data_IF_684789371437
#
_entry.id   IF_684789371437
#
_cell.length_a   1.000
_cell.length_b   1.000
_cell.length_c   1.000
_cell.angle_alpha   90.00
_cell.angle_beta   90.00
_cell.angle_gamma   90.00
#
_symmetry.space_group_name_H-M   'P 1'
#
loop_
_entity.id
_entity.type
_entity.pdbx_description
1 polymer ?
#
# COMPACT_ATOMS: atom_id res chain seq x y z
N UNK A 1 -16.91 5.12 -65.21
CA UNK A 1 -17.06 7.07 -64.46
C UNK A 1 -16.19 6.92 -63.37
N UNK A 2 -15.19 7.95 -63.81
CA UNK A 2 -14.31 8.66 -63.33
C UNK A 2 -14.53 9.32 -62.05
N UNK A 3 -13.76 9.10 -60.83
CA UNK A 3 -13.76 9.95 -60.23
C UNK A 3 -12.85 9.18 -58.33
N UNK A 4 -11.95 10.49 -58.48
CA UNK A 4 -10.93 10.19 -57.71
C UNK A 4 -10.57 10.82 -56.59
N UNK A 5 -10.32 10.48 -55.57
CA UNK A 5 -10.55 11.50 -54.48
C UNK A 5 -9.47 11.19 -53.16
N UNK A 6 -8.03 11.09 -52.72
CA UNK A 6 -7.44 11.99 -52.41
C UNK A 6 -7.03 11.89 -51.11
N UNK A 7 -5.34 11.06 -51.09
CA UNK A 7 -4.99 11.20 -50.04
C UNK A 7 -4.95 11.98 -48.73
N UNK A 8 -5.45 12.09 -47.68
CA UNK A 8 -4.92 13.02 -46.88
C UNK A 8 -4.07 12.06 -45.34
N UNK A 9 -2.52 12.36 -45.67
CA UNK A 9 -1.69 12.62 -45.07
C UNK A 9 -1.67 13.24 -43.62
N UNK A 10 -1.95 12.22 -42.64
CA UNK A 10 -2.43 12.83 -40.96
C UNK A 10 -0.69 12.05 -40.38
N UNK A 11 0.32 13.48 -40.35
CA UNK A 11 1.69 13.48 -40.07
C UNK A 11 1.58 13.23 -38.53
N UNK A 12 1.68 11.99 -38.07
CA UNK A 12 2.16 11.70 -37.09
C UNK A 12 2.84 12.42 -36.55
N UNK A 13 2.86 13.98 -35.82
CA UNK A 13 4.16 15.10 -35.10
C UNK A 13 4.68 14.38 -34.03
N UNK A 14 5.52 14.19 -33.75
CA UNK A 14 6.15 13.22 -31.99
C UNK A 14 6.88 14.70 -31.95
N UNK A 15 6.29 15.46 -30.90
CA UNK A 15 6.57 16.45 -30.18
C UNK A 15 6.90 15.64 -29.16
N UNK A 16 8.51 15.69 -29.20
CA UNK A 16 9.39 15.54 -27.91
C UNK A 16 9.32 16.80 -26.88
N UNK A 17 8.67 16.94 -26.50
CA UNK A 17 8.30 18.01 -25.88
C UNK A 17 8.71 17.79 -24.26
N UNK A 18 9.29 18.08 -23.18
CA UNK A 18 10.05 17.88 -22.14
C UNK A 18 8.93 17.47 -20.88
N UNK A 19 8.33 16.63 -20.22
CA UNK A 19 7.16 16.71 -18.88
C UNK A 19 7.91 16.29 -17.77
N UNK A 20 7.65 17.16 -16.96
CA UNK A 20 7.68 16.92 -15.10
C UNK A 20 7.48 15.46 -14.87
N UNK A 21 8.30 15.30 -13.66
CA UNK A 21 7.76 13.73 -13.36
C UNK A 21 6.69 12.95 -13.32
N UNK A 22 6.68 11.93 -14.13
CA UNK A 22 5.35 10.84 -14.36
C UNK A 22 5.90 9.64 -13.67
N UNK A 23 7.25 9.73 -12.77
CA UNK A 23 7.86 8.74 -11.63
C UNK A 23 7.27 9.12 -10.38
N UNK A 24 7.52 10.77 -10.45
CA UNK A 24 7.09 10.84 -8.80
C UNK A 24 5.88 10.38 -8.33
N UNK A 25 4.63 10.61 -9.23
CA UNK A 25 3.15 10.55 -9.30
C UNK A 25 3.13 9.23 -9.13
N UNK A 26 3.57 8.23 -9.58
CA UNK A 26 3.40 6.64 -9.64
C UNK A 26 4.04 6.63 -8.60
N UNK A 27 5.08 6.73 -7.70
CA UNK A 27 5.61 6.39 -6.12
C UNK A 27 5.08 7.04 -5.43
N UNK A 28 4.35 8.30 -5.22
CA UNK A 28 3.42 9.01 -4.14
C UNK A 28 1.84 8.44 -4.68
N UNK A 29 1.46 7.83 -5.85
CA UNK A 29 0.04 6.61 -5.69
C UNK A 29 0.27 5.45 -4.91
N UNK A 30 1.55 4.66 -5.59
CA UNK A 30 1.79 3.72 -4.54
C UNK A 30 1.87 3.77 -3.35
N UNK A 31 2.62 4.61 -2.81
CA UNK A 31 2.72 4.91 -1.36
C UNK A 31 1.47 4.91 -0.42
N UNK A 32 0.69 6.21 -1.52
CA UNK A 32 -0.52 6.42 -0.49
C UNK A 32 -1.31 4.64 -0.63
N UNK A 33 -1.12 3.60 -1.97
CA UNK A 33 -2.17 2.68 -1.69
C UNK A 33 -1.37 1.61 -0.74
N UNK A 34 -0.06 1.82 0.16
CA UNK A 34 0.79 0.84 0.80
C UNK A 34 0.08 1.60 2.10
N UNK A 35 0.21 2.63 2.58
CA UNK A 35 -0.34 3.17 4.17
C UNK A 35 -1.60 2.78 4.21
N UNK A 36 -2.61 3.23 2.86
CA UNK A 36 -3.98 2.49 3.03
C UNK A 36 -4.14 1.15 3.31
N UNK A 37 -3.67 0.24 2.75
CA UNK A 37 -3.87 -1.43 3.04
C UNK A 37 -2.89 -1.41 4.38
N UNK A 38 -2.04 -0.83 5.24
CA UNK A 38 -1.68 -1.05 6.20
C UNK A 38 -2.87 -1.07 7.13
N UNK A 39 -3.23 0.44 6.84
CA UNK A 39 -4.54 1.06 8.13
C UNK A 39 -5.71 -0.02 7.79
N UNK A 40 -5.80 -0.77 6.46
CA UNK A 40 -7.19 -1.65 6.54
C UNK A 40 -6.59 -2.70 7.65
N UNK A 41 -5.28 -3.27 7.31
CA UNK A 41 -5.02 -4.53 7.89
C UNK A 41 -4.86 -4.12 9.40
N UNK A 42 -4.51 -3.16 10.03
CA UNK A 42 -4.85 -2.71 11.48
C UNK A 42 -6.08 -2.64 12.06
N UNK A 43 -7.39 -2.02 10.95
CA UNK A 43 -8.72 -2.34 11.33
C UNK A 43 -9.13 -3.78 11.19
N UNK A 44 -8.76 -4.46 10.62
CA UNK A 44 -9.23 -5.52 10.52
C UNK A 44 -8.66 -6.41 11.47
N UNK A 45 -7.27 -6.41 11.88
CA UNK A 45 -6.67 -7.08 13.15
C UNK A 45 -7.53 -6.43 14.41
N UNK A 46 -8.30 -5.17 14.37
CA UNK A 46 -9.11 -5.04 15.54
C UNK A 46 -10.30 -5.67 15.39
N UNK A 47 -10.85 -5.75 13.98
CA UNK A 47 -12.24 -6.00 14.14
C UNK A 47 -12.65 -7.90 14.01
N UNK A 48 -11.83 -8.61 13.97
CA UNK A 48 -11.75 -9.72 13.26
C UNK A 48 -10.80 -10.48 14.50
N UNK A 49 -9.36 -10.01 15.43
CA UNK A 49 -8.88 -10.37 15.83
C UNK A 49 -8.96 -10.59 17.49
N UNK A 50 -8.41 -11.23 18.39
CA UNK A 50 -8.60 -11.00 19.86
C UNK A 50 -7.73 -9.93 19.98
N UNK A 51 -7.73 -9.33 21.65
CA UNK A 51 -7.27 -8.41 21.73
C UNK A 51 -5.71 -8.65 21.85
N UNK A 52 -5.09 -9.48 22.14
CA UNK A 52 -3.87 -10.10 22.33
C UNK A 52 -3.35 -10.23 20.77
N UNK A 53 -3.75 -10.38 19.80
CA UNK A 53 -4.15 -10.41 18.42
C UNK A 53 -3.69 -9.45 17.62
N UNK A 54 -4.67 -8.06 18.35
CA UNK A 54 -4.60 -7.19 17.86
C UNK A 54 -2.85 -6.47 18.54
N UNK A 55 -2.83 -6.18 19.29
CA UNK A 55 -2.06 -6.13 20.03
C UNK A 55 -0.45 -5.89 19.80
N UNK A 56 -0.14 -7.77 19.42
CA UNK A 56 0.95 -8.19 18.91
C UNK A 56 1.09 -7.61 17.44
N UNK A 57 0.05 -7.49 16.50
CA UNK A 57 0.06 -6.95 15.02
C UNK A 57 -0.06 -5.58 14.98
N UNK A 58 -0.58 -5.16 15.82
CA UNK A 58 0.18 -3.52 15.90
C UNK A 58 1.17 -3.14 15.95
N UNK A 59 1.80 -4.01 17.44
CA UNK A 59 3.51 -3.84 17.46
C UNK A 59 4.22 -3.89 15.99
N UNK A 60 4.18 -5.50 15.33
CA UNK A 60 4.51 -5.85 14.49
C UNK A 60 4.54 -4.76 13.44
N UNK A 61 3.53 -4.12 12.59
CA UNK A 61 2.94 -3.55 11.86
C UNK A 61 3.68 -1.91 12.15
N UNK A 62 3.75 -1.49 13.02
CA UNK A 62 4.42 -0.57 13.78
C UNK A 62 6.33 -0.55 13.34
N UNK A 63 6.67 -1.39 13.39
CA UNK A 63 7.83 -1.62 13.23
C UNK A 63 8.21 -2.14 11.74
N UNK A 64 7.31 -2.32 10.78
CA UNK A 64 7.05 -2.57 9.80
C UNK A 64 7.68 -1.08 8.93
N UNK A 65 6.67 -0.24 9.47
CA UNK A 65 7.03 1.14 8.99
C UNK A 65 7.89 1.86 9.83
N UNK A 66 8.40 1.54 10.98
CA UNK A 66 9.46 2.31 11.24
C UNK A 66 11.11 1.67 10.49
N UNK A 67 10.50 0.51 9.80
CA UNK A 67 11.88 -0.32 8.88
C UNK A 67 11.89 0.06 7.32
N UNK A 68 10.87 0.83 7.15
CA UNK A 68 10.49 1.26 5.78
C UNK A 68 9.74 0.42 5.01
N UNK A 69 9.14 -1.25 5.74
CA UNK A 69 8.75 -2.26 4.66
C UNK A 69 7.03 -1.67 4.21
N UNK A 70 6.44 -0.37 4.90
CA UNK A 70 5.49 0.05 4.15
C UNK A 70 5.32 0.77 3.02
N UNK A 71 6.02 2.18 3.78
CA UNK A 71 6.68 2.75 2.23
C UNK A 71 8.19 3.19 2.61
N UNK A 72 8.92 2.95 1.61
CA UNK A 72 10.40 3.71 1.44
C UNK A 72 10.33 4.79 1.14
N UNK A 73 11.25 5.44 1.85
CA UNK A 73 12.15 6.96 1.43
C UNK A 73 11.18 8.26 2.01
N UNK A 74 10.14 7.87 3.10
CA UNK A 74 9.50 8.45 3.96
C UNK A 74 9.89 8.54 5.47
N UNK A 75 9.70 9.70 6.25
CA UNK A 75 9.91 9.46 7.11
C UNK A 75 8.69 8.33 8.40
N UNK A 76 8.99 7.88 8.99
CA UNK A 76 7.96 7.16 9.72
C UNK A 76 7.23 7.63 10.67
N UNK A 77 6.96 8.82 11.14
CA UNK A 77 6.63 9.09 11.72
C UNK A 77 5.59 9.46 11.01
N UNK A 78 5.82 10.26 10.08
CA UNK A 78 4.74 10.69 8.98
C UNK A 78 3.54 9.90 8.10
N UNK A 79 4.60 8.72 8.22
CA UNK A 79 3.69 7.53 7.52
C UNK A 79 2.72 6.98 8.31
N UNK A 80 2.84 7.21 9.77
CA UNK A 80 2.32 6.54 10.67
C UNK A 80 1.02 7.56 11.11
N UNK A 81 0.85 8.60 10.93
CA UNK A 81 0.04 9.42 11.06
C UNK A 81 -0.59 9.75 9.45
N UNK A 82 -0.22 9.79 8.60
CA UNK A 82 -1.22 9.32 7.48
C UNK A 82 -1.83 7.85 7.73
N UNK A 83 -1.19 6.53 7.99
CA UNK A 83 -2.12 5.37 8.11
C UNK A 83 -2.68 5.73 9.30
N UNK A 84 -2.97 6.37 10.47
CA UNK A 84 -3.88 6.36 11.40
C UNK A 84 -5.07 7.12 10.58
N UNK A 85 -4.89 8.23 10.64
CA UNK A 85 -5.83 9.09 9.00
C UNK A 85 -6.54 8.41 8.23
N UNK A 86 -6.30 7.62 7.67
CA UNK A 86 -6.73 6.36 6.60
C UNK A 86 -7.09 5.56 7.22
N UNK A 87 -7.41 5.51 8.52
CA UNK A 87 -8.03 4.15 8.77
C UNK A 87 -10.15 4.21 8.00
N UNK A 88 -10.32 2.86 7.55
CA UNK A 88 -11.85 2.90 7.17
C UNK A 88 -12.48 2.41 8.29
N UNK A 89 -13.95 2.45 7.79
CA UNK A 89 -15.11 1.99 8.95
C UNK A 89 -14.63 0.26 8.62
N UNK A 90 -14.57 0.03 9.86
CA UNK A 90 -14.48 -1.77 9.97
C UNK A 90 -15.72 -2.52 9.36
N UNK A 91 -17.30 -1.92 9.22
CA UNK A 91 -18.32 -3.13 8.20
C UNK A 91 -17.77 -2.73 6.40
N UNK A 92 -17.05 -1.89 6.67
CA UNK A 92 -17.21 -1.36 4.83
C UNK A 92 -15.85 -2.46 4.67
N UNK A 93 -14.58 -3.01 5.67
CA UNK A 93 -13.60 -3.99 5.23
C UNK A 93 -13.91 -5.25 5.48
N UNK A 94 -14.63 -5.80 6.49
CA UNK A 94 -15.25 -6.99 7.23
C UNK A 94 -16.97 -6.57 7.27
N UNK A 95 -17.56 -7.03 6.08
CA UNK A 95 -19.01 -7.00 6.13
C UNK A 95 -19.54 -8.23 6.88
N UNK A 96 -19.37 -9.49 7.01
CA UNK A 96 -19.69 -10.20 8.10
C UNK A 96 -19.29 -11.15 9.25
N UNK A 97 -18.97 -11.31 9.95
CA UNK A 97 -18.35 -11.95 11.32
C UNK A 97 -17.73 -13.35 10.41
N UNK A 98 -18.55 -14.11 9.53
CA UNK A 98 -18.06 -15.61 8.87
C UNK A 98 -16.87 -15.10 8.19
N UNK A 99 -16.54 -14.02 7.45
CA UNK A 99 -15.25 -13.79 6.97
C UNK A 99 -14.12 -13.59 7.93
N UNK A 100 -13.87 -13.66 9.26
CA UNK A 100 -12.90 -12.92 10.04
C UNK A 100 -11.41 -14.48 9.92
N UNK A 101 -12.15 -15.74 9.44
CA UNK A 101 -11.10 -16.45 9.68
C UNK A 101 -10.13 -16.65 8.32
N UNK A 102 -10.53 -16.07 7.39
CA UNK A 102 -9.89 -15.78 6.48
C UNK A 102 -8.99 -14.92 6.44
N UNK A 103 -9.56 -13.39 7.13
CA UNK A 103 -9.05 -12.16 7.03
C UNK A 103 -7.64 -12.55 8.25
N UNK A 104 -7.85 -13.24 9.41
CA UNK A 104 -6.76 -13.62 10.20
C UNK A 104 -6.05 -14.26 9.77
N UNK A 105 -6.30 -15.01 8.77
CA UNK A 105 -5.07 -16.23 8.09
C UNK A 105 -4.14 -15.16 7.31
N UNK A 106 -4.89 -14.60 6.46
CA UNK A 106 -3.92 -13.42 5.56
C UNK A 106 -3.20 -12.22 6.26
N UNK A 107 -3.63 -12.20 7.84
CA UNK A 107 -2.88 -11.14 8.33
C UNK A 107 -1.79 -11.91 9.33
N UNK A 108 -1.71 -13.03 9.55
CA UNK A 108 -0.70 -14.08 9.79
C UNK A 108 0.33 -14.51 8.92
N UNK A 109 0.03 -14.79 7.71
CA UNK A 109 1.05 -14.70 6.84
C UNK A 109 1.44 -13.65 6.38
N UNK A 110 0.94 -12.24 6.77
CA UNK A 110 1.73 -11.01 6.60
C UNK A 110 2.74 -11.18 7.79
N UNK A 111 2.25 -11.57 8.80
CA UNK A 111 2.97 -11.60 10.31
C UNK A 111 4.76 -12.50 10.10
N UNK A 112 4.03 -13.39 9.76
CA UNK A 112 5.04 -14.45 9.74
C UNK A 112 6.28 -13.96 8.13
N UNK A 113 5.97 -13.63 7.03
CA UNK A 113 6.48 -12.42 6.30
C UNK A 113 7.44 -11.48 6.26
N UNK A 114 6.99 -10.49 7.68
CA UNK A 114 7.60 -9.13 8.53
C UNK A 114 8.47 -9.68 9.20
N UNK A 115 8.09 -10.94 10.15
CA UNK A 115 8.98 -11.67 11.12
C UNK A 115 10.72 -11.81 9.83
N UNK A 116 9.89 -12.15 8.99
CA UNK A 116 11.46 -12.89 8.74
C UNK A 116 12.40 -11.97 7.81
N UNK A 117 11.91 -10.54 7.72
CA UNK A 117 12.38 -9.85 6.83
C UNK A 117 12.91 -8.69 8.10
N UNK A 118 12.37 -8.67 8.93
CA UNK A 118 12.38 -7.60 10.52
C UNK A 118 13.61 -8.67 10.98
N UNK A 119 13.65 -9.58 11.22
CA UNK A 119 14.94 -10.29 11.90
C UNK A 119 16.08 -10.61 11.06
N UNK A 120 15.66 -10.19 10.16
CA UNK A 120 16.84 -10.65 8.84
C UNK A 120 18.10 -9.10 8.47
N UNK A 121 16.77 -7.65 9.01
CA UNK A 121 17.53 -6.64 8.67
C UNK A 121 18.04 -6.23 10.27
N UNK A 122 17.77 -7.03 11.23
CA UNK A 122 17.84 -6.48 12.91
C UNK A 122 19.82 -5.83 13.03
N UNK A 123 20.19 -6.08 12.19
CA UNK A 123 21.63 -5.22 12.49
C UNK A 123 22.03 -4.18 12.55
N UNK A 124 22.50 -3.35 13.49
CA UNK A 124 22.26 -1.86 12.96
C UNK A 124 23.22 -1.63 11.93
N UNK A 125 23.26 -1.00 11.42
CA UNK A 125 24.52 -0.22 10.58
C UNK A 125 24.83 1.30 11.70
N UNK A 126 25.93 0.34 12.92
CA UNK A 126 26.66 1.54 13.29
C UNK A 126 27.80 1.72 12.17
#
# INVERSE_FOLDING_TARGET
MNARFLLVACLVSIASGGGPPRLAHAQAAQAESSEQLEADYRVIAARCGTPAFEKSFYKQSRAAVAAGLVTRHRDPAQVEKTITALRRNPVVLVGAQADCPAQLERLRELQKERARVLHKGGSPRT
#
